data_IF_928526261492
#
_entry.id   IF_928526261492
#
_cell.length_a   1.000
_cell.length_b   1.000
_cell.length_c   1.000
_cell.angle_alpha   90.00
_cell.angle_beta   90.00
_cell.angle_gamma   90.00
#
_symmetry.space_group_name_H-M   'P 1'
#
loop_
_entity.id
_entity.type
_entity.pdbx_description
1 polymer ?
#
# COMPACT_ATOMS: atom_id res chain seq x y z
N UNK A 1 2.60 -6.13 -24.98
CA UNK A 1 3.18 -5.21 -23.81
C UNK A 1 2.18 -4.62 -24.75
N UNK A 2 1.33 -3.39 -24.19
CA UNK A 2 1.01 -2.28 -24.96
C UNK A 2 1.88 -1.44 -24.94
N UNK A 3 1.72 -0.63 -26.36
CA UNK A 3 2.46 0.35 -26.64
C UNK A 3 1.33 1.50 -27.01
N UNK A 4 2.22 3.02 -26.90
CA UNK A 4 1.51 4.10 -27.73
C UNK A 4 1.42 4.08 -29.13
N UNK A 5 -0.12 4.67 -29.58
CA UNK A 5 -0.13 4.55 -30.70
C UNK A 5 0.69 5.60 -31.96
N UNK A 6 1.19 6.51 -31.33
CA UNK A 6 2.22 7.14 -31.76
C UNK A 6 3.84 7.67 -30.69
N UNK A 7 4.65 7.11 -31.50
CA UNK A 7 5.83 7.57 -30.11
C UNK A 7 5.72 8.63 -29.96
N UNK A 8 6.42 9.20 -28.58
CA UNK A 8 6.78 10.28 -27.68
C UNK A 8 8.71 10.50 -27.79
N UNK A 9 8.93 11.45 -28.17
CA UNK A 9 10.48 12.13 -27.91
C UNK A 9 10.99 11.74 -26.50
N UNK A 10 12.10 11.15 -26.97
CA UNK A 10 12.86 10.99 -25.26
C UNK A 10 13.12 12.27 -24.91
N UNK A 11 13.41 13.72 -25.90
CA UNK A 11 13.30 15.04 -25.41
C UNK A 11 12.61 15.70 -24.56
N UNK A 12 11.11 15.42 -25.43
CA UNK A 12 9.64 15.40 -24.97
C UNK A 12 9.17 15.38 -23.27
N UNK A 13 9.80 13.74 -23.14
CA UNK A 13 9.78 13.33 -22.20
C UNK A 13 10.54 14.04 -20.92
N UNK A 14 12.10 13.82 -21.11
CA UNK A 14 12.94 15.01 -20.26
C UNK A 14 12.51 16.40 -19.81
N UNK A 15 12.03 17.12 -20.79
CA UNK A 15 11.12 18.71 -20.76
C UNK A 15 10.04 18.37 -19.54
N UNK A 16 9.78 17.59 -20.23
CA UNK A 16 7.77 17.30 -18.85
C UNK A 16 8.67 17.00 -17.84
N UNK A 17 9.34 15.75 -17.27
CA UNK A 17 9.55 14.96 -16.33
C UNK A 17 10.78 15.70 -15.42
N UNK A 18 12.00 16.50 -15.90
CA UNK A 18 12.99 16.97 -15.61
C UNK A 18 14.00 15.92 -15.72
N UNK A 19 15.68 16.44 -15.31
CA UNK A 19 16.75 15.55 -15.83
C UNK A 19 17.36 16.06 -17.00
N UNK A 20 18.25 15.37 -17.46
CA UNK A 20 19.48 15.85 -18.70
C UNK A 20 19.19 15.11 -19.55
N UNK A 21 20.04 14.78 -21.07
CA UNK A 21 20.36 14.29 -21.66
C UNK A 21 21.80 14.12 -21.86
N UNK A 22 22.58 12.64 -21.65
CA UNK A 22 23.79 12.52 -21.40
C UNK A 22 24.40 12.60 -22.70
N UNK A 23 23.54 12.15 -24.36
CA UNK A 23 24.10 13.15 -25.52
C UNK A 23 22.60 13.93 -25.93
N UNK A 24 23.15 15.35 -26.45
CA UNK A 24 22.05 16.24 -26.98
C UNK A 24 21.11 15.49 -28.05
N UNK A 25 22.06 14.52 -28.97
CA UNK A 25 21.49 14.40 -30.25
C UNK A 25 20.17 12.59 -29.86
N UNK A 26 20.33 12.50 -28.58
CA UNK A 26 19.49 11.21 -28.28
C UNK A 26 18.00 11.92 -27.92
N UNK A 27 17.66 13.40 -27.81
CA UNK A 27 16.37 13.94 -27.73
C UNK A 27 14.91 13.58 -28.96
N UNK A 28 15.88 13.37 -29.92
CA UNK A 28 14.66 12.79 -31.55
C UNK A 28 14.72 10.89 -31.24
N UNK A 29 14.81 10.18 -30.32
CA UNK A 29 14.86 8.78 -29.99
C UNK A 29 13.45 8.77 -29.55
N UNK A 30 12.69 7.95 -30.27
CA UNK A 30 11.40 7.56 -30.36
C UNK A 30 11.10 6.34 -29.19
N UNK A 31 9.89 6.83 -28.45
CA UNK A 31 9.44 6.02 -27.44
C UNK A 31 8.42 5.43 -27.25
N UNK A 32 7.99 4.20 -27.49
CA UNK A 32 6.80 3.87 -27.50
C UNK A 32 5.59 3.00 -26.25
N UNK A 33 6.73 2.87 -25.52
CA UNK A 33 6.69 1.76 -24.26
C UNK A 33 7.66 2.06 -23.15
N UNK A 34 6.89 1.61 -21.97
CA UNK A 34 7.94 1.20 -20.79
C UNK A 34 8.49 -0.62 -20.77
N UNK A 35 9.49 -0.28 -20.40
CA UNK A 35 9.53 -2.19 -20.26
C UNK A 35 10.71 -2.44 -19.56
N UNK A 36 10.95 -3.78 -18.74
CA UNK A 36 11.44 -4.26 -17.87
C UNK A 36 12.99 -3.95 -18.52
N UNK A 37 14.32 -3.93 -17.93
CA UNK A 37 15.71 -4.36 -18.58
C UNK A 37 15.85 -5.89 -19.07
N UNK A 38 15.22 -6.28 -18.33
CA UNK A 38 15.51 -7.71 -19.09
C UNK A 38 14.80 -8.23 -20.69
N UNK A 39 13.88 -7.52 -21.05
CA UNK A 39 12.87 -7.64 -22.08
C UNK A 39 12.75 -6.51 -22.66
N UNK A 40 13.26 -5.31 -22.51
CA UNK A 40 13.40 -4.11 -23.87
C UNK A 40 13.87 -4.36 -24.75
N UNK A 41 13.03 -3.84 -25.88
CA UNK A 41 13.79 -3.88 -27.46
C UNK A 41 13.32 -2.33 -27.86
N UNK A 42 13.88 -2.36 -28.94
CA UNK A 42 13.54 -1.04 -29.83
C UNK A 42 12.27 -0.45 -29.42
N UNK A 43 12.55 0.81 -29.37
CA UNK A 43 11.51 1.77 -29.18
C UNK A 43 10.79 1.65 -27.62
N UNK A 44 11.75 0.81 -26.51
CA UNK A 44 11.42 1.16 -25.31
C UNK A 44 12.33 1.62 -24.65
N UNK A 45 11.68 2.50 -23.22
CA UNK A 45 12.12 3.33 -22.54
C UNK A 45 12.11 2.19 -21.46
N UNK A 46 13.89 2.28 -20.87
CA UNK A 46 13.96 1.64 -19.28
C UNK A 46 14.55 2.19 -18.40
N UNK A 47 14.52 1.70 -16.66
CA UNK A 47 15.21 2.69 -16.24
C UNK A 47 15.73 1.68 -15.21
N UNK A 48 17.54 2.44 -14.93
CA UNK A 48 18.08 1.40 -13.94
C UNK A 48 17.93 2.45 -12.44
N UNK A 49 18.00 1.82 -11.35
CA UNK A 49 17.62 2.40 -10.32
C UNK A 49 18.07 1.35 -9.22
N UNK A 50 19.32 0.48 -9.36
CA UNK A 50 19.31 -0.07 -8.38
C UNK A 50 21.08 -0.79 -9.01
N UNK A 51 22.06 -0.40 -8.57
CA UNK A 51 23.71 -0.64 -8.98
C UNK A 51 23.19 -2.38 -8.96
N UNK A 52 23.06 -3.30 -8.54
CA UNK A 52 22.69 -4.77 -8.85
C UNK A 52 22.37 -5.44 -10.57
N UNK A 53 21.53 -4.04 -10.78
CA UNK A 53 20.84 -4.77 -12.25
C UNK A 53 21.83 -4.39 -13.61
N UNK A 54 22.99 -3.41 -12.88
CA UNK A 54 24.04 -2.71 -14.06
C UNK A 54 24.25 -4.04 -15.27
N UNK A 55 24.66 -4.95 -14.82
CA UNK A 55 24.49 -5.78 -16.15
C UNK A 55 23.30 -6.41 -16.53
N UNK A 56 22.32 -6.82 -16.47
CA UNK A 56 20.97 -6.46 -17.40
C UNK A 56 20.64 -5.05 -18.20
N UNK A 57 21.62 -3.80 -17.57
CA UNK A 57 21.33 -2.49 -18.48
C UNK A 57 22.36 -3.22 -19.81
N UNK A 58 23.60 -3.81 -19.25
CA UNK A 58 24.62 -3.52 -20.14
C UNK A 58 24.19 -4.52 -21.34
N UNK A 59 23.13 -5.53 -20.87
CA UNK A 59 22.62 -6.15 -21.97
C UNK A 59 21.03 -5.55 -22.40
N UNK A 60 20.77 -5.05 -22.00
CA UNK A 60 19.55 -4.27 -22.27
C UNK A 60 19.68 -3.84 -24.15
N UNK A 61 17.94 -3.93 -23.88
CA UNK A 61 18.09 -3.67 -25.94
C UNK A 61 17.16 -2.34 -25.80
N UNK A 62 17.08 -1.63 -25.16
CA UNK A 62 16.03 -0.49 -25.31
C UNK A 62 16.57 0.69 -25.70
N UNK A 63 15.81 1.41 -26.39
CA UNK A 63 16.00 2.69 -27.54
C UNK A 63 16.87 3.95 -26.17
N UNK A 64 16.01 3.88 -25.02
CA UNK A 64 16.78 4.63 -24.05
C UNK A 64 16.44 4.04 -22.30
N UNK A 65 17.63 4.82 -21.65
CA UNK A 65 17.76 4.37 -20.22
C UNK A 65 17.47 5.50 -19.08
N UNK A 66 16.68 5.21 -18.52
CA UNK A 66 16.35 6.61 -17.21
C UNK A 66 17.89 5.72 -16.14
N UNK A 67 18.61 6.83 -15.80
CA UNK A 67 19.86 6.16 -14.92
C UNK A 67 20.40 7.50 -13.81
N UNK A 68 21.02 7.07 -13.25
CA UNK A 68 21.16 7.81 -11.93
C UNK A 68 22.76 8.64 -12.58
N UNK A 69 23.59 10.15 -12.67
CA UNK A 69 24.33 10.46 -12.67
C UNK A 69 25.49 9.97 -12.08
N UNK A 70 25.81 8.94 -10.97
CA UNK A 70 26.27 8.16 -10.46
C UNK A 70 26.51 6.36 -11.34
N UNK A 71 25.53 6.04 -11.90
CA UNK A 71 25.31 5.03 -12.85
C UNK A 71 25.41 5.32 -14.00
N UNK A 72 25.64 6.31 -14.55
CA UNK A 72 25.45 6.89 -16.11
C UNK A 72 27.19 6.50 -16.40
N UNK A 73 28.16 6.05 -15.82
CA UNK A 73 29.77 5.72 -16.57
C UNK A 73 29.18 4.21 -16.49
N UNK A 74 28.28 3.83 -16.09
CA UNK A 74 28.72 2.32 -15.91
C UNK A 74 28.07 1.56 -17.42
N UNK A 75 27.40 2.73 -18.42
CA UNK A 75 26.19 1.81 -19.50
C UNK A 75 26.47 2.65 -20.56
N UNK A 76 27.02 4.24 -20.12
CA UNK A 76 26.97 4.88 -21.73
C UNK A 76 27.97 4.51 -22.50
N UNK A 77 28.73 3.52 -22.39
CA UNK A 77 29.56 2.92 -23.40
C UNK A 77 28.93 2.26 -24.62
N UNK A 78 27.64 1.16 -23.73
CA UNK A 78 26.45 0.51 -24.46
C UNK A 78 25.40 0.90 -25.42
N UNK A 79 24.55 2.62 -24.70
CA UNK A 79 23.59 3.01 -24.63
C UNK A 79 23.85 4.60 -25.18
N UNK A 80 23.43 4.75 -25.76
CA UNK A 80 23.46 5.91 -26.58
C UNK A 80 22.47 7.04 -26.18
N UNK A 81 21.55 6.68 -25.47
CA UNK A 81 20.39 7.41 -25.37
C UNK A 81 20.21 7.27 -23.64
N UNK A 82 20.90 8.16 -22.69
CA UNK A 82 20.53 8.09 -21.06
C UNK A 82 20.12 9.46 -20.83
N UNK A 83 18.68 8.90 -20.22
CA UNK A 83 18.14 10.11 -19.25
C UNK A 83 18.85 10.05 -18.11
N UNK A 84 19.16 11.24 -18.01
CA UNK A 84 20.63 11.23 -16.62
C UNK A 84 19.44 12.43 -15.22
N UNK A 85 19.42 11.37 -14.30
CA UNK A 85 18.67 12.09 -13.21
C UNK A 85 19.94 12.21 -11.74
N UNK A 86 19.64 12.94 -11.18
CA UNK A 86 20.34 12.93 -9.86
C UNK A 86 20.75 12.07 -8.69
N UNK A 87 19.80 10.95 -8.58
CA UNK A 87 19.67 9.98 -7.57
C UNK A 87 19.15 8.64 -8.29
N UNK A 88 19.46 7.73 -7.79
CA UNK A 88 18.60 6.16 -8.02
C UNK A 88 16.67 6.23 -7.44
N UNK A 89 16.75 7.51 -6.10
CA UNK A 89 15.75 7.57 -6.14
C UNK A 89 15.11 8.44 -6.81
N UNK A 90 16.03 9.49 -7.46
CA UNK A 90 14.81 10.17 -8.41
C UNK A 90 14.49 9.67 -9.83
N UNK A 91 15.28 8.90 -10.10
CA UNK A 91 15.33 7.79 -11.21
C UNK A 91 13.81 6.73 -11.15
N UNK A 92 13.78 6.33 -9.64
CA UNK A 92 12.56 5.42 -9.65
C UNK A 92 11.27 6.66 -9.60
N UNK A 93 11.35 7.68 -8.95
CA UNK A 93 10.03 8.72 -8.84
C UNK A 93 9.96 9.08 -10.07
N UNK A 94 11.01 9.66 -10.67
CA UNK A 94 10.74 9.88 -12.28
C UNK A 94 9.67 8.59 -13.35
N UNK A 95 10.36 7.55 -12.52
CA UNK A 95 9.64 6.49 -13.84
C UNK A 95 8.14 6.35 -13.25
N UNK A 96 7.66 6.09 -11.45
CA UNK A 96 6.76 6.11 -11.76
C UNK A 96 5.57 7.31 -12.10
N UNK A 97 6.63 8.44 -12.32
CA UNK A 97 5.75 9.56 -12.88
C UNK A 97 5.41 9.36 -14.26
N UNK A 98 6.06 9.45 -15.12
CA UNK A 98 6.48 8.09 -16.40
C UNK A 98 5.53 7.22 -16.83
N UNK A 99 5.37 6.67 -16.04
CA UNK A 99 4.53 4.96 -15.88
C UNK A 99 2.95 5.66 -15.45
N UNK A 100 2.36 6.12 -15.07
CA UNK A 100 1.31 7.08 -15.20
C UNK A 100 1.05 8.32 -16.00
N UNK A 101 1.58 8.92 -16.64
CA UNK A 101 1.46 9.27 -17.73
C UNK A 101 1.53 7.98 -19.29
N UNK A 102 2.17 7.52 -19.76
CA UNK A 102 2.17 6.25 -19.98
C UNK A 102 0.16 6.00 -19.69
N UNK A 103 0.13 5.26 -18.93
CA UNK A 103 -1.43 4.96 -18.26
C UNK A 103 -2.37 5.73 -19.16
N UNK A 104 -2.18 7.51 -18.61
CA UNK A 104 -3.07 7.83 -19.15
C UNK A 104 -3.19 8.31 -20.43
N UNK A 105 -1.98 8.04 -21.49
CA UNK A 105 -2.18 8.06 -22.82
C UNK A 105 -2.66 6.72 -23.45
N UNK A 106 -2.58 5.94 -23.00
CA UNK A 106 -2.78 4.29 -23.02
C UNK A 106 -4.84 4.01 -22.61
N UNK A 107 -4.66 4.80 -21.80
CA UNK A 107 -6.63 4.62 -20.94
C UNK A 107 -6.81 5.90 -21.05
N UNK A 108 -7.72 6.23 -22.24
CA UNK A 108 -8.49 8.03 -22.11
C UNK A 108 -9.29 8.20 -20.68
N UNK A 109 -9.53 9.10 -21.00
CA UNK A 109 -10.51 9.16 -19.74
C UNK A 109 -11.99 8.38 -20.42
N UNK A 110 -12.23 7.89 -19.69
CA UNK A 110 -14.30 8.37 -19.82
C UNK A 110 -15.31 9.37 -20.04
N UNK A 111 -15.97 9.12 -20.67
CA UNK A 111 -16.73 10.38 -20.97
C UNK A 111 -17.54 10.72 -19.69
N UNK A 112 -18.09 11.90 -19.19
CA UNK A 112 -18.74 11.96 -18.02
C UNK A 112 -20.01 11.81 -18.44
N UNK A 113 -21.24 10.82 -17.34
CA UNK A 113 -22.08 10.77 -17.91
C UNK A 113 -22.71 9.92 -16.58
N UNK A 114 -24.09 9.54 -16.61
CA UNK A 114 -24.98 8.11 -16.01
C UNK A 114 -24.89 7.29 -17.14
N UNK A 115 -24.50 5.53 -16.61
CA UNK A 115 -24.79 5.01 -17.20
C UNK A 115 -26.62 4.53 -16.78
N UNK A 116 -27.35 3.93 -17.98
CA UNK A 116 -28.59 3.86 -17.86
C UNK A 116 -29.17 2.67 -17.05
N UNK A 117 -28.57 1.91 -16.65
CA UNK A 117 -28.90 0.80 -15.36
C UNK A 117 -28.37 0.84 -13.88
N UNK A 118 -27.33 2.23 -13.91
CA UNK A 118 -27.67 2.99 -12.25
C UNK A 118 -29.01 3.11 -12.09
N UNK A 119 -28.80 2.86 -10.20
CA UNK A 119 -30.26 3.23 -9.68
C UNK A 119 -29.63 4.53 -8.86
N UNK A 120 -30.16 5.78 -8.66
CA UNK A 120 -29.86 6.95 -7.85
C UNK A 120 -30.76 7.43 -7.49
N UNK A 121 -31.07 7.58 -6.12
CA UNK A 121 -31.97 8.35 -5.18
C UNK A 121 -32.01 9.67 -5.23
N UNK A 122 -33.15 9.87 -5.54
CA UNK A 122 -33.78 11.42 -5.76
C UNK A 122 -32.46 12.45 -5.20
N UNK A 123 -32.57 11.81 -3.73
CA UNK A 123 -32.07 12.99 -2.67
C UNK A 123 -30.36 12.64 -2.89
N UNK A 124 -30.19 12.38 -3.68
CA UNK A 124 -28.54 11.92 -4.08
C UNK A 124 -27.70 13.30 -4.84
N UNK A 125 -26.81 13.60 -4.46
CA UNK A 125 -26.14 14.41 -5.27
C UNK A 125 -24.80 14.10 -6.02
N UNK A 126 -25.18 13.52 -7.43
CA UNK A 126 -23.67 13.81 -8.02
C UNK A 126 -23.21 14.64 -9.24
N UNK A 127 -21.95 14.88 -9.17
CA UNK A 127 -21.72 16.01 -9.48
C UNK A 127 -21.84 15.42 -11.42
N UNK A 128 -22.07 16.58 -12.54
CA UNK A 128 -22.48 16.28 -13.50
C UNK A 128 -20.91 15.72 -14.56
N UNK A 129 -19.91 16.03 -13.67
CA UNK A 129 -18.64 15.70 -14.46
C UNK A 129 -18.34 14.22 -13.76
N UNK A 130 -19.07 13.48 -12.90
CA UNK A 130 -19.09 12.24 -12.38
C UNK A 130 -18.93 11.17 -13.86
N UNK A 131 -18.26 9.82 -13.82
CA UNK A 131 -18.28 8.75 -14.42
C UNK A 131 -19.17 7.74 -13.44
N UNK A 132 -20.64 7.52 -13.65
CA UNK A 132 -21.09 6.62 -13.20
C UNK A 132 -21.34 5.13 -14.02
N UNK A 133 -21.07 4.31 -13.88
CA UNK A 133 -20.76 2.33 -14.47
C UNK A 133 -22.38 2.05 -14.35
N UNK A 134 -22.43 1.09 -15.48
CA UNK A 134 -23.53 0.27 -14.92
C UNK A 134 -23.78 -0.11 -13.83
N UNK A 135 -25.25 -0.58 -13.45
CA UNK A 135 -25.62 -1.33 -12.38
C UNK A 135 -24.85 -0.98 -10.59
N UNK A 136 -24.50 0.67 -10.74
CA UNK A 136 -24.06 1.21 -9.83
C UNK A 136 -25.35 1.76 -8.87
N UNK A 137 -25.32 1.32 -7.55
CA UNK A 137 -26.89 2.18 -6.89
C UNK A 137 -26.25 2.94 -6.10
N UNK A 138 -26.82 4.35 -6.01
CA UNK A 138 -26.13 5.48 -4.83
C UNK A 138 -27.43 5.65 -4.09
N UNK A 139 -26.99 5.57 -2.50
CA UNK A 139 -28.41 5.48 -1.95
C UNK A 139 -28.84 6.96 -1.60
N UNK A 140 -29.47 7.03 -0.47
CA UNK A 140 -30.58 8.48 -0.33
C UNK A 140 -29.31 9.47 0.31
N UNK A 141 -29.27 10.94 0.12
CA UNK A 141 -28.39 11.77 0.65
C UNK A 141 -26.60 11.54 0.68
N UNK A 142 -26.27 10.31 -0.61
CA UNK A 142 -25.17 10.07 -1.19
C UNK A 142 -25.09 11.61 -1.49
N UNK A 143 -23.18 11.42 -1.63
CA UNK A 143 -22.60 12.76 -2.76
C UNK A 143 -21.36 12.32 -3.29
N UNK A 144 -21.80 12.51 -4.65
CA UNK A 144 -20.40 11.73 -5.25
C UNK A 144 -19.45 13.19 -6.15
N UNK A 145 -18.61 13.61 -5.71
CA UNK A 145 -17.65 14.91 -5.88
C UNK A 145 -17.64 14.89 -7.63
N UNK A 146 -16.57 15.92 -8.17
CA UNK A 146 -16.29 16.48 -9.35
C UNK A 146 -15.18 15.51 -10.05
N UNK A 147 -15.85 14.59 -11.14
CA UNK A 147 -14.65 13.96 -11.74
C UNK A 147 -14.57 12.75 -11.42
N UNK A 148 -15.59 12.52 -10.16
CA UNK A 148 -15.11 10.45 -9.72
C UNK A 148 -15.63 9.91 -10.32
N UNK A 149 -14.72 8.82 -10.46
CA UNK A 149 -15.33 7.42 -11.74
C UNK A 149 -15.56 6.58 -10.31
N UNK A 150 -17.11 6.21 -10.74
CA UNK A 150 -17.61 4.83 -10.17
C UNK A 150 -18.11 3.73 -11.03
N UNK A 151 -17.31 2.65 -10.83
CA UNK A 151 -17.29 1.45 -11.69
C UNK A 151 -18.28 0.88 -11.75
N UNK A 152 -18.36 -0.39 -12.19
CA UNK A 152 -19.90 -1.47 -12.31
C UNK A 152 -20.29 -2.09 -11.02
N UNK A 153 -21.12 -1.54 -10.87
CA UNK A 153 -22.05 -2.49 -9.73
C UNK A 153 -21.43 -1.97 -8.27
N UNK A 154 -20.29 -0.87 -8.42
CA UNK A 154 -20.50 -0.07 -7.03
C UNK A 154 -21.67 -0.03 -6.38
N UNK A 155 -21.73 0.11 -4.78
CA UNK A 155 -22.70 0.62 -4.01
C UNK A 155 -21.92 1.41 -2.69
N UNK A 156 -22.99 3.24 -2.96
CA UNK A 156 -22.19 4.27 -2.30
C UNK A 156 -23.45 4.10 -1.50
N UNK A 157 -23.83 4.17 0.06
CA UNK A 157 -24.64 3.37 0.78
C UNK A 157 -25.35 5.09 1.56
N UNK A 158 -26.38 5.60 1.92
CA UNK A 158 -26.98 6.48 2.66
C UNK A 158 -25.97 7.36 2.80
N UNK A 159 -25.94 8.56 2.66
CA UNK A 159 -25.00 9.80 3.29
C UNK A 159 -23.76 9.61 3.04
N UNK A 160 -23.22 8.85 2.41
CA UNK A 160 -22.23 8.23 2.25
C UNK A 160 -21.06 9.35 0.98
N UNK A 161 -19.76 10.04 1.00
CA UNK A 161 -19.27 11.26 0.54
C UNK A 161 -18.16 10.33 -0.30
N UNK A 162 -18.17 10.73 -1.21
CA UNK A 162 -16.77 10.49 -2.50
C UNK A 162 -16.06 12.02 -2.56
N UNK A 163 -15.20 12.34 -2.07
CA UNK A 163 -14.57 13.29 -2.54
C UNK A 163 -13.76 13.70 -4.07
N UNK A 164 -13.77 14.31 -4.75
CA UNK A 164 -13.50 14.95 -5.60
C UNK A 164 -12.22 14.16 -6.75
N UNK A 165 -12.44 13.77 -7.87
CA UNK A 165 -11.10 12.94 -8.63
C UNK A 165 -11.05 11.73 -8.11
N UNK A 166 -12.05 11.30 -7.22
CA UNK A 166 -11.68 9.96 -6.93
C UNK A 166 -12.27 8.59 -7.72
N UNK A 167 -11.55 7.24 -7.63
CA UNK A 167 -11.85 6.25 -8.55
C UNK A 167 -12.17 5.12 -7.30
N UNK A 168 -13.25 5.00 -7.25
CA UNK A 168 -14.35 3.27 -6.89
C UNK A 168 -14.39 2.25 -8.02
N UNK A 169 -13.31 1.34 -8.16
CA UNK A 169 -13.34 0.41 -9.16
C UNK A 169 -14.54 -0.58 -9.27
N UNK A 170 -14.70 -1.26 -10.09
CA UNK A 170 -16.19 -2.00 -10.01
C UNK A 170 -16.07 -3.24 -8.89
N UNK A 171 -17.24 -3.20 -8.42
CA UNK A 171 -17.65 -3.87 -6.99
C UNK A 171 -17.44 -3.62 -5.60
N UNK A 172 -16.98 -2.29 -5.50
CA UNK A 172 -16.75 -1.51 -4.19
C UNK A 172 -17.76 -1.36 -3.60
N UNK A 173 -17.69 -1.43 -2.38
CA UNK A 173 -18.84 -0.85 -1.63
C UNK A 173 -18.79 -0.15 -0.14
N UNK A 174 -19.65 0.94 -0.25
CA UNK A 174 -19.17 1.90 0.68
C UNK A 174 -20.57 2.09 1.56
N UNK A 175 -20.66 1.79 2.66
CA UNK A 175 -21.61 1.85 3.37
C UNK A 175 -22.37 3.14 4.05
N UNK A 176 -23.11 3.51 4.57
CA UNK A 176 -23.40 5.09 4.73
C UNK A 176 -23.00 5.26 5.96
N UNK A 177 -22.97 6.73 5.45
CA UNK A 177 -22.21 7.57 6.24
C UNK A 177 -20.70 7.62 6.12
N UNK A 178 -20.13 6.64 5.44
CA UNK A 178 -19.00 6.93 5.29
C UNK A 178 -18.14 7.88 4.37
N UNK A 179 -17.14 8.44 5.06
CA UNK A 179 -16.82 9.21 3.80
C UNK A 179 -15.02 9.29 3.36
N UNK A 180 -15.10 9.54 1.97
CA UNK A 180 -14.01 9.08 1.32
C UNK A 180 -13.66 10.24 0.84
N UNK A 181 -11.88 10.91 0.93
CA UNK A 181 -11.22 12.31 0.51
C UNK A 181 -11.51 12.03 -1.20
N UNK A 182 -10.42 13.25 -1.61
CA UNK A 182 -10.03 13.79 -2.73
C UNK A 182 -9.19 12.76 -3.48
N UNK A 183 -9.31 11.95 -4.58
CA UNK A 183 -7.68 11.85 -5.48
C UNK A 183 -7.60 10.17 -5.07
N UNK A 184 -9.23 9.39 -4.16
CA UNK A 184 -8.48 8.28 -3.91
C UNK A 184 -9.00 7.21 -4.80
N UNK A 185 -8.55 5.99 -4.89
CA UNK A 185 -8.82 5.41 -5.68
C UNK A 185 -8.20 3.60 -4.39
N UNK A 186 -10.53 3.44 -4.37
CA UNK A 186 -10.58 2.24 -4.04
C UNK A 186 -10.60 1.04 -5.46
N UNK A 187 -9.99 0.05 -5.23
CA UNK A 187 -9.55 -1.46 -6.10
C UNK A 187 -10.53 -1.98 -6.05
N UNK A 188 -11.48 -2.98 -6.75
CA UNK A 188 -12.72 -4.15 -6.22
C UNK A 188 -12.85 -5.16 -5.16
N UNK A 189 -13.80 -5.23 -5.13
CA UNK A 189 -14.09 -6.17 -3.96
C UNK A 189 -14.10 -5.76 -2.34
N UNK A 190 -13.54 -4.28 -2.06
CA UNK A 190 -13.19 -3.80 -1.13
C UNK A 190 -14.29 -2.87 -0.44
N UNK A 191 -14.78 -3.43 0.77
CA UNK A 191 -15.89 -2.86 1.47
C UNK A 191 -15.37 -2.29 2.43
N UNK A 192 -16.03 -0.88 1.96
CA UNK A 192 -15.20 0.18 3.56
C UNK A 192 -17.13 0.47 4.27
N UNK A 193 -16.96 0.45 5.80
CA UNK A 193 -17.87 0.53 6.91
C UNK A 193 -18.75 -0.83 6.84
N UNK A 194 -18.53 -1.75 6.87
CA UNK A 194 -18.92 -2.89 7.79
C UNK A 194 -18.85 -3.18 8.80
N UNK A 195 -19.72 -3.64 9.49
CA UNK A 195 -19.79 -3.80 11.27
C UNK A 195 -18.73 -4.90 11.74
N UNK A 196 -17.57 -3.74 12.58
CA UNK A 196 -16.58 -4.34 13.28
C UNK A 196 -17.41 -5.64 14.26
N UNK A 197 -16.46 -6.40 14.49
CA UNK A 197 -16.70 -7.61 15.32
C UNK A 197 -16.67 -7.38 17.35
N UNK A 198 -17.88 -6.76 17.16
CA UNK A 198 -18.57 -6.03 18.10
C UNK A 198 -19.43 -7.26 19.13
N UNK A 199 -18.92 -8.05 19.79
CA UNK A 199 -20.42 -9.19 20.12
C UNK A 199 -20.35 -9.36 21.89
N UNK A 200 -21.29 -9.32 23.05
CA UNK A 200 -20.97 -9.22 24.49
C UNK A 200 -21.31 -10.79 24.32
N UNK A 201 -21.10 -11.34 25.51
CA UNK A 201 -21.66 -12.74 26.22
C UNK A 201 -22.37 -12.83 27.36
N UNK A 202 -23.77 -12.86 27.12
CA UNK A 202 -24.37 -12.95 28.05
C UNK A 202 -25.45 -14.73 27.74
N UNK A 203 -25.76 -15.02 28.66
CA UNK A 203 -26.02 -16.37 29.29
C UNK A 203 -25.70 -17.38 28.67
N UNK A 204 -23.95 -17.43 27.94
CA UNK A 204 -23.66 -18.02 27.48
C UNK A 204 -24.03 -17.90 25.22
N UNK A 205 -24.38 -17.39 25.04
CA UNK A 205 -24.86 -16.65 24.18
C UNK A 205 -23.87 -15.54 23.38
N UNK A 206 -23.89 -15.15 22.18
CA UNK A 206 -23.18 -13.89 21.59
C UNK A 206 -24.37 -13.03 21.64
N UNK A 207 -24.38 -11.80 22.12
CA UNK A 207 -25.07 -10.57 21.54
C UNK A 207 -24.50 -9.87 20.47
N UNK A 208 -24.84 -8.50 20.05
CA UNK A 208 -24.72 -8.26 18.54
C UNK A 208 -24.50 -7.16 19.64
N UNK A 209 -23.36 -6.32 19.67
CA UNK A 209 -23.16 -4.58 19.42
C UNK A 209 -22.95 -4.06 18.54
N UNK A 210 -23.77 -2.92 18.15
CA UNK A 210 -24.29 -2.11 17.45
C UNK A 210 -23.43 -1.50 16.77
N UNK A 211 -22.88 -1.22 15.66
CA UNK A 211 -21.40 -0.27 15.57
C UNK A 211 -22.25 1.02 14.20
N UNK A 212 -22.08 1.98 15.37
CA UNK A 212 -23.32 3.67 15.11
C UNK A 212 -21.80 4.38 14.48
N UNK A 213 -20.92 3.84 14.51
CA UNK A 213 -19.71 4.92 13.92
C UNK A 213 -19.75 4.77 12.47
N UNK A 214 -18.44 5.39 11.66
CA UNK A 214 -18.24 5.58 10.58
C UNK A 214 -16.84 5.25 10.15
N UNK A 215 -16.69 5.24 8.30
CA UNK A 215 -14.83 5.08 8.14
C UNK A 215 -15.19 6.62 7.53
N UNK A 216 -13.81 7.23 8.14
CA UNK A 216 -13.68 8.22 7.53
C UNK A 216 -11.96 8.67 6.59
N UNK A 217 -11.68 8.17 5.90
CA UNK A 217 -10.85 8.30 4.54
C UNK A 217 -10.35 9.73 4.04
N UNK A 218 -9.04 9.81 4.63
CA UNK A 218 -8.70 11.75 3.81
C UNK A 218 -8.27 10.90 2.22
N UNK A 219 -7.57 12.42 2.11
CA UNK A 219 -6.75 12.65 0.60
C UNK A 219 -5.62 11.67 -0.18
N UNK A 220 -5.61 11.46 -1.16
CA UNK A 220 -4.54 10.58 -1.96
C UNK A 220 -4.60 9.16 -1.26
N UNK A 221 -5.61 8.57 -0.98
CA UNK A 221 -5.53 7.43 0.01
C UNK A 221 -5.50 6.39 -1.37
N UNK A 222 -4.85 5.00 -1.26
CA UNK A 222 -5.14 3.92 -2.12
C UNK A 222 -5.31 3.07 -1.31
N UNK A 223 -6.33 2.21 -1.96
CA UNK A 223 -6.69 0.91 -1.02
C UNK A 223 -6.86 -0.22 -2.37
N UNK A 224 -6.01 -1.29 -2.19
CA UNK A 224 -5.84 -2.64 -2.29
C UNK A 224 -7.35 -3.47 -2.80
N UNK A 225 -7.25 -4.46 -3.69
CA UNK A 225 -8.53 -5.07 -3.58
C UNK A 225 -8.99 -6.23 -2.36
N UNK A 226 -10.45 -6.20 -2.45
CA UNK A 226 -10.64 -7.43 -1.12
C UNK A 226 -10.48 -6.69 0.55
N UNK A 227 -9.86 -5.44 0.14
CA UNK A 227 -9.93 -4.84 1.65
C UNK A 227 -11.32 -5.10 2.53
N UNK A 228 -10.97 -5.41 4.10
CA UNK A 228 -12.35 -4.70 4.86
C UNK A 228 -11.63 -3.54 5.85
N UNK A 229 -12.57 -2.74 5.52
CA UNK A 229 -12.01 -1.43 6.82
C UNK A 229 -13.58 -1.52 7.03
N UNK A 230 -13.71 -1.62 8.33
CA UNK A 230 -14.93 -1.73 9.85
C UNK A 230 -15.15 -0.36 10.39
N UNK A 231 -16.51 -0.09 10.33
CA UNK A 231 -16.79 0.96 11.11
C UNK A 231 -16.54 1.18 12.59
N UNK A 232 -16.38 1.98 13.06
CA UNK A 232 -16.47 1.93 14.41
C UNK A 232 -17.20 2.10 15.23
N UNK A 233 -17.32 1.46 16.09
CA UNK A 233 -18.25 1.33 17.37
C UNK A 233 -19.45 2.06 17.68
N UNK A 234 -18.79 3.36 17.96
CA UNK A 234 -18.91 4.60 18.61
C UNK A 234 -18.64 5.25 17.60
N UNK A 235 -16.99 6.22 17.93
CA UNK A 235 -16.72 6.79 17.25
C UNK A 235 -16.01 6.09 16.10
N UNK A 236 -15.47 6.83 15.04
CA UNK A 236 -15.10 6.53 13.69
C UNK A 236 -13.67 5.67 13.45
N UNK A 237 -13.76 5.19 12.69
CA UNK A 237 -12.35 4.75 11.94
C UNK A 237 -11.80 5.65 10.82
N UNK A 238 -9.97 5.91 11.21
CA UNK A 238 -9.78 7.04 10.80
C UNK A 238 -8.55 6.17 9.83
N UNK A 239 -8.64 7.11 8.43
CA UNK A 239 -7.39 6.49 7.59
C UNK A 239 -7.27 8.20 6.79
N UNK A 240 -5.90 8.44 7.46
CA UNK A 240 -4.90 9.65 6.81
C UNK A 240 -5.11 9.60 5.92
N UNK A 241 -4.44 10.90 5.21
CA UNK A 241 -3.73 11.39 3.55
C UNK A 241 -2.56 10.24 3.58
N UNK A 242 -2.84 9.97 1.98
CA UNK A 242 -1.49 9.32 1.10
C UNK A 242 -1.80 8.32 1.50
N UNK A 243 -2.27 7.51 2.99
CA UNK A 243 -2.15 6.17 3.35
C UNK A 243 -2.40 5.03 1.84
N UNK A 244 -1.45 4.16 1.57
CA UNK A 244 -1.02 3.32 0.51
C UNK A 244 -1.08 1.77 1.53
N UNK A 245 -2.77 0.96 1.21
CA UNK A 245 -3.18 -0.02 1.36
C UNK A 245 -3.29 -0.99 0.43
N UNK A 246 -2.32 -2.20 0.68
CA UNK A 246 -2.31 -3.27 0.02
C UNK A 246 -3.65 -4.32 -0.08
N UNK A 247 -3.53 -5.40 -0.92
CA UNK A 247 -4.72 -6.42 -1.07
C UNK A 247 -4.78 -7.11 0.19
N UNK A 248 -6.11 -7.39 0.37
CA UNK A 248 -6.29 -8.42 1.44
C UNK A 248 -6.21 -8.04 2.87
N UNK A 249 -6.21 -6.62 3.20
CA UNK A 249 -5.72 -6.31 4.32
C UNK A 249 -7.02 -5.99 5.11
N UNK A 250 -7.02 -6.33 6.18
CA UNK A 250 -8.36 -6.02 7.54
C UNK A 250 -7.99 -4.77 8.81
N UNK A 251 -8.56 -4.06 8.75
CA UNK A 251 -8.67 -2.55 9.39
C UNK A 251 -9.86 -3.21 10.48
N UNK A 252 -9.78 -3.68 11.05
CA UNK A 252 -11.23 -3.46 12.17
C UNK A 252 -11.06 -2.27 12.96
N UNK A 253 -12.71 -2.18 13.45
CA UNK A 253 -13.14 -1.28 14.12
C UNK A 253 -12.61 -0.08 14.82
N UNK A 254 -12.58 1.68 14.85
CA UNK A 254 -12.06 2.43 15.98
C UNK A 254 -10.56 2.52 15.56
N UNK A 255 -9.99 1.95 14.45
CA UNK A 255 -8.41 1.73 14.12
C UNK A 255 -8.19 3.30 13.72
N UNK A 256 -7.30 3.94 13.83
CA UNK A 256 -6.50 5.21 13.69
C UNK A 256 -5.02 4.97 12.78
N UNK A 257 -5.17 5.37 11.23
CA UNK A 257 -4.31 5.30 10.52
C UNK A 257 -3.47 6.66 10.35
N UNK A 258 -2.07 7.07 10.84
CA UNK A 258 -1.85 8.80 10.06
C UNK A 258 -1.53 8.73 9.04
N UNK A 259 -1.23 9.66 8.89
CA UNK A 259 -1.03 9.97 7.38
C UNK A 259 0.44 9.33 6.83
N UNK A 260 0.35 9.17 5.19
CA UNK A 260 1.70 8.52 4.48
C UNK A 260 1.84 7.35 5.02
N UNK A 261 1.49 6.37 5.73
CA UNK A 261 1.75 5.32 6.33
C UNK A 261 0.91 4.08 4.96
N UNK A 262 2.32 3.11 4.76
CA UNK A 262 2.10 2.23 3.97
C UNK A 262 1.71 0.36 4.36
N UNK A 263 0.75 -0.24 4.18
CA UNK A 263 0.17 -0.75 4.79
C UNK A 263 0.43 -2.02 3.27
N UNK A 264 1.33 -3.04 3.54
CA UNK A 264 1.36 -4.29 2.56
C UNK A 264 0.16 -5.20 2.52
N UNK A 265 0.27 -6.04 1.62
CA UNK A 265 -0.85 -7.68 1.23
C UNK A 265 -0.72 -8.23 2.82
N UNK A 266 -2.35 -8.97 3.14
CA UNK A 266 -3.00 -9.56 3.90
C UNK A 266 -2.78 -8.95 5.67
N UNK A 267 -2.23 -7.48 5.54
CA UNK A 267 -2.18 -7.08 6.89
C UNK A 267 -3.32 -7.51 7.65
N UNK A 268 -3.24 -7.59 9.08
CA UNK A 268 -4.51 -7.74 9.80
C UNK A 268 -4.03 -6.70 11.49
N UNK A 269 -4.97 -5.69 11.18
CA UNK A 269 -5.12 -4.55 12.60
C UNK A 269 -6.37 -4.86 13.14
N UNK A 270 -6.50 -5.11 14.50
CA UNK A 270 -7.68 -5.17 15.22
C UNK A 270 -7.53 -4.18 16.07
N UNK A 271 -9.23 -4.36 16.28
CA UNK A 271 -9.64 -2.79 16.82
C UNK A 271 -9.02 -2.08 17.86
N UNK A 272 -9.27 -0.74 17.62
CA UNK A 272 -8.96 0.38 18.56
C UNK A 272 -7.17 0.65 18.77
N UNK A 273 -6.11 -0.25 17.06
CA UNK A 273 -5.29 0.33 17.47
C UNK A 273 -5.38 1.54 16.67
N UNK A 274 -3.86 1.94 17.39
CA UNK A 274 -3.23 3.32 16.71
C UNK A 274 -1.92 3.06 16.06
N UNK A 275 -1.82 3.95 14.16
CA UNK A 275 -1.22 3.80 13.93
C UNK A 275 -0.29 4.67 13.59
N UNK A 276 0.57 5.53 13.99
CA UNK A 276 1.57 6.41 13.30
C UNK A 276 1.56 7.05 11.89
N UNK A 277 1.64 8.10 11.78
CA UNK A 277 2.28 8.83 10.75
C UNK A 277 4.18 7.83 9.76
N UNK A 278 3.70 8.14 8.50
CA UNK A 278 4.85 7.59 7.45
C UNK A 278 5.93 6.34 8.01
N UNK A 279 4.55 5.07 8.46
CA UNK A 279 4.84 3.85 9.28
C UNK A 279 5.26 3.17 8.33
N UNK A 280 5.56 1.89 7.74
CA UNK A 280 5.49 0.75 6.81
C UNK A 280 5.20 -0.77 7.50
N UNK A 281 4.31 -1.64 7.62
CA UNK A 281 4.00 -2.14 7.70
C UNK A 281 3.67 -3.45 6.79
N UNK A 282 5.20 -4.20 6.87
CA UNK A 282 5.13 -5.58 5.98
C UNK A 282 4.25 -6.70 5.97
N UNK A 283 4.31 -7.41 4.49
CA UNK A 283 3.09 -8.12 4.49
C UNK A 283 2.36 -9.45 5.37
N UNK A 284 1.31 -9.31 5.34
CA UNK A 284 0.90 -10.52 7.00
C UNK A 284 1.33 -10.34 8.24
N UNK A 285 1.59 -8.96 8.36
CA UNK A 285 2.00 -8.65 10.17
C UNK A 285 0.29 -8.47 10.44
N UNK A 286 0.76 -8.58 11.67
CA UNK A 286 -0.31 -8.28 12.75
C UNK A 286 -0.50 -7.95 13.65
N UNK A 287 -1.36 -6.45 13.97
CA UNK A 287 -0.91 -6.19 15.04
C UNK A 287 -2.78 -5.83 15.99
N UNK A 288 -2.42 -6.31 17.09
CA UNK A 288 -3.52 -6.40 18.27
C UNK A 288 -4.05 -5.04 18.30
N UNK A 289 -4.90 -5.67 19.22
CA UNK A 289 -6.17 -4.52 19.34
C UNK A 289 -5.41 -3.42 20.43
N UNK A 290 -6.15 -2.10 20.43
CA UNK A 290 -5.29 -1.17 21.93
C UNK A 290 -4.15 -0.68 21.77
N UNK A 291 -3.33 -1.28 20.42
CA UNK A 291 -2.17 -0.89 20.59
C UNK A 291 -1.90 0.78 19.77
N UNK A 292 -0.51 1.27 20.25
CA UNK A 292 0.54 1.97 19.95
C UNK A 292 1.22 2.29 19.02
N UNK A 293 1.50 2.25 17.79
CA UNK A 293 2.48 2.47 17.07
C UNK A 293 3.11 3.81 16.83
N UNK A 294 4.14 4.50 17.21
CA UNK A 294 4.41 5.48 16.85
C UNK A 294 5.03 6.04 15.30
N UNK A 295 5.02 7.11 15.32
CA UNK A 295 5.61 7.84 13.64
C UNK A 295 6.83 6.83 13.23
N UNK A 296 6.96 6.69 12.19
CA UNK A 296 8.17 6.13 11.23
C UNK A 296 8.48 4.94 11.77
N UNK A 297 7.37 4.00 11.90
CA UNK A 297 7.83 3.05 12.31
C UNK A 297 7.73 1.62 10.95
N UNK A 298 8.90 0.81 11.05
CA UNK A 298 8.84 -0.03 10.28
C UNK A 298 8.41 -1.80 11.02
N UNK A 299 7.26 -2.36 10.69
CA UNK A 299 7.40 -3.84 10.80
C UNK A 299 7.42 -4.34 9.86
N UNK A 300 8.50 -5.62 10.10
CA UNK A 300 8.72 -6.56 9.11
C UNK A 300 7.76 -7.22 8.66
N UNK A 301 7.81 -8.36 7.44
CA UNK A 301 6.40 -8.98 7.17
C UNK A 301 6.28 -10.39 8.20
N UNK A 302 4.76 -10.91 8.55
CA UNK A 302 4.78 -11.97 9.19
C UNK A 302 5.11 -10.98 10.71
N UNK A 303 5.74 -10.21 10.94
CA UNK A 303 5.76 -9.81 12.45
C UNK A 303 4.30 -9.86 13.30
N UNK A 304 4.16 -10.38 14.71
CA UNK A 304 2.97 -9.93 15.41
C UNK A 304 3.41 -9.23 16.36
N UNK A 305 2.95 -7.84 16.57
CA UNK A 305 2.83 -6.81 17.33
C UNK A 305 2.03 -7.16 18.68
N UNK A 306 3.00 -7.02 19.61
CA UNK A 306 1.65 -7.65 20.67
C UNK A 306 1.75 -7.00 21.87
N UNK A 307 2.31 -5.49 21.74
CA UNK A 307 2.45 -4.52 22.89
C UNK A 307 3.08 -3.34 22.00
N UNK A 308 2.67 -2.27 22.24
CA UNK A 308 2.40 -0.45 21.61
C UNK A 308 4.63 -0.17 21.75
N UNK A 309 4.73 0.11 20.34
CA UNK A 309 5.96 0.59 20.05
C UNK A 309 6.14 1.99 20.53
N UNK A 310 6.46 2.87 21.09
CA UNK A 310 7.13 4.29 21.90
C UNK A 310 8.60 5.06 20.96
N UNK A 311 8.92 4.12 20.40
CA UNK A 311 10.45 4.63 19.75
C UNK A 311 10.70 3.91 18.10
N UNK A 312 10.53 5.06 17.30
CA UNK A 312 10.94 4.86 15.72
C UNK A 312 11.74 3.95 15.73
N UNK A 313 11.89 2.88 14.47
CA UNK A 313 12.29 2.06 14.05
C UNK A 313 12.18 1.10 13.39
N UNK A 314 12.75 -0.31 13.22
CA UNK A 314 13.05 -1.16 11.94
C UNK A 314 12.41 -2.62 12.92
N UNK A 315 11.12 -3.51 13.43
CA UNK A 315 11.09 -3.94 14.19
C UNK A 315 10.37 -5.43 13.39
N UNK A 316 10.73 -6.52 13.47
CA UNK A 316 11.01 -8.34 13.60
C UNK A 316 10.63 -9.09 14.21
N UNK A 317 8.99 -9.77 14.10
CA UNK A 317 8.84 -10.69 15.60
C UNK A 317 8.31 -11.80 14.53
N UNK A 318 9.29 -12.23 13.44
CA UNK A 318 9.15 -13.77 12.29
C UNK A 318 10.34 -14.69 12.85
N UNK A 319 10.12 -16.26 13.16
CA UNK A 319 10.82 -17.24 13.27
C UNK A 319 11.98 -17.41 12.26
N UNK A 320 13.21 -17.10 11.67
CA UNK A 320 13.97 -17.41 10.90
C UNK A 320 13.89 -18.75 10.29
N UNK A 321 13.95 -18.26 8.60
CA UNK A 321 13.51 -19.80 7.57
C UNK A 321 14.41 -20.73 7.83
N UNK A 322 14.19 -21.87 8.20
CA UNK A 322 15.53 -22.82 8.66
C UNK A 322 14.67 -24.25 7.51
N UNK A 323 15.63 -25.54 7.33
CA UNK A 323 15.52 -26.48 6.97
C UNK A 323 14.29 -27.32 7.75
N UNK A 324 13.36 -28.12 7.86
CA UNK A 324 12.62 -28.51 8.52
C UNK A 324 13.31 -29.68 9.82
N UNK A 325 14.27 -30.48 9.23
CA UNK A 325 14.73 -31.21 10.32
C UNK A 325 15.50 -30.19 11.47
N UNK A 326 16.09 -29.08 11.36
CA UNK A 326 16.66 -28.19 12.15
C UNK A 326 15.63 -27.11 12.68
N UNK A 327 14.23 -26.76 12.00
CA UNK A 327 13.74 -26.11 12.36
C UNK A 327 13.24 -26.95 13.86
N UNK A 328 12.49 -28.20 13.46
CA UNK A 328 11.98 -28.92 14.48
C UNK A 328 12.67 -29.31 15.48
N UNK A 329 14.26 -29.71 15.53
CA UNK A 329 15.46 -29.68 16.59
C UNK A 329 14.96 -28.43 17.45
N UNK A 330 14.80 -26.87 17.26
CA UNK A 330 14.74 -25.48 17.64
C UNK A 330 13.49 -25.20 18.25
N UNK A 331 12.64 -26.02 17.48
CA UNK A 331 10.74 -26.34 18.46
C UNK A 331 11.03 -27.18 19.49
N UNK A 332 11.73 -28.49 19.36
CA UNK A 332 11.59 -29.21 20.21
C UNK A 332 12.60 -28.44 21.50
N UNK A 333 13.75 -27.53 21.04
CA UNK A 333 14.49 -26.81 22.27
C UNK A 333 13.67 -25.99 22.92
N UNK A 334 12.78 -25.22 22.08
CA UNK A 334 11.96 -23.84 22.67
C UNK A 334 11.17 -24.24 23.44
N UNK A 335 10.30 -25.69 23.63
CA UNK A 335 9.26 -26.22 24.33
C UNK A 335 10.37 -26.21 25.86
N UNK A 336 11.49 -26.61 26.20
CA UNK A 336 12.40 -27.24 27.13
C UNK A 336 12.86 -25.81 27.55
N UNK A 337 12.67 -24.49 27.12
CA UNK A 337 13.44 -23.65 27.98
C UNK A 337 13.04 -23.11 29.29
N UNK A 338 11.79 -23.04 29.72
CA UNK A 338 11.52 -22.88 30.88
C UNK A 338 12.31 -23.53 31.92
N UNK A 339 12.14 -24.98 31.40
CA UNK A 339 13.21 -26.09 32.65
C UNK A 339 14.35 -25.62 32.16
N UNK A 340 15.17 -25.29 31.13
CA UNK A 340 16.71 -25.35 31.13
C UNK A 340 17.03 -23.77 31.84
N UNK A 341 16.35 -22.60 31.59
CA UNK A 341 16.43 -21.53 32.66
C UNK A 341 16.11 -21.76 34.20
N UNK A 342 15.53 -22.83 34.55
CA UNK A 342 15.08 -23.40 36.25
C UNK A 342 16.52 -23.93 36.55
N UNK A 343 17.46 -25.01 35.52
CA UNK A 343 18.65 -25.53 35.84
C UNK A 343 19.63 -24.51 35.71
N UNK A 344 20.10 -23.13 34.90
CA UNK A 344 20.89 -22.68 34.88
C UNK A 344 21.20 -22.03 36.25
N UNK A 345 19.44 -21.14 36.68
CA UNK A 345 19.69 -20.52 37.83
C UNK A 345 20.14 -21.31 39.15
N UNK A 346 20.18 -22.56 38.63
CA UNK A 346 20.38 -24.06 39.68
C UNK A 346 21.94 -24.10 40.19
N UNK A 347 22.35 -23.80 39.22
CA UNK A 347 24.00 -23.83 38.62
C UNK A 347 25.02 -22.86 38.96
N UNK A 348 23.73 -21.67 38.43
CA UNK A 348 24.03 -20.29 39.28
C UNK A 348 24.51 -19.95 40.63
N UNK A 349 23.45 -20.93 41.22
CA UNK A 349 23.33 -20.58 42.40
C UNK A 349 24.36 -21.66 43.61
N UNK A 350 24.71 -22.65 42.76
CA UNK A 350 25.76 -23.66 43.38
C UNK A 350 26.99 -23.01 43.16
N UNK A 351 27.51 -22.29 41.70
CA UNK A 351 28.29 -21.83 41.63
C UNK A 351 28.97 -20.31 42.51
N UNK A 352 27.99 -19.72 42.65
CA UNK A 352 28.13 -18.72 44.17
C UNK A 352 28.08 -19.36 45.44
N UNK A 353 27.50 -20.60 45.92
CA UNK A 353 27.45 -20.97 47.26
C UNK A 353 29.72 -21.44 47.45
N UNK A 354 29.97 -22.01 46.01
CA UNK A 354 31.38 -22.82 46.17
C UNK A 354 32.14 -21.49 46.28
N UNK A 355 32.23 -20.32 45.40
CA UNK A 355 32.85 -19.07 45.38
C UNK A 355 33.12 -18.86 46.92
N UNK A 356 32.21 -18.74 47.85
CA UNK A 356 31.80 -18.05 49.26
C UNK A 356 32.40 -19.29 50.30
N UNK A 357 32.48 -20.48 49.71
CA UNK A 357 33.22 -21.47 50.54
C UNK A 357 34.68 -21.70 50.58
N UNK A 358 35.31 -20.80 49.99
CA UNK A 358 36.66 -21.00 49.39
C UNK A 358 37.40 -19.98 49.67
N UNK A 359 37.48 -19.49 50.92
CA UNK A 359 38.94 -18.13 51.50
C UNK A 359 39.98 -18.62 51.32
N UNK A 360 40.74 -17.79 50.55
CA UNK A 360 42.05 -18.06 50.60
C UNK A 360 42.57 -17.54 51.84
#
# INVERSE_FOLDING_TARGET
MRSLARAVSLGDLVNRFGGSLAQVDSGQVAIFRLAPLASATLGDLSFLSNARYVQQALDCKASAIIVSEQDLGKIATVHSACWVLASSNAVYSTYASVSCWFAQQLYPEPVAGIHSSAVIAPSAKVSASAVIGPGVIIEAMAAIGDHCKIGAHCVVGAGAKIGAHSVLNPNVVVYADCTIGQRAIVHSGTVIGSDGFGFAREAGAWQKIAQLGAVMIGDDVEIGSNCSIDRGAIDDTLIGNGVKIDNLVQIAHNVSIGDGTAIAGCVGIAGSATIGKNCSLGGSAGVLGHLEICDNTIISSMSLVTRSIKKPGFYSGVFPLQDNADWERVAASLKQLPMLRQRLRELERMTHLNSESNPS
#
